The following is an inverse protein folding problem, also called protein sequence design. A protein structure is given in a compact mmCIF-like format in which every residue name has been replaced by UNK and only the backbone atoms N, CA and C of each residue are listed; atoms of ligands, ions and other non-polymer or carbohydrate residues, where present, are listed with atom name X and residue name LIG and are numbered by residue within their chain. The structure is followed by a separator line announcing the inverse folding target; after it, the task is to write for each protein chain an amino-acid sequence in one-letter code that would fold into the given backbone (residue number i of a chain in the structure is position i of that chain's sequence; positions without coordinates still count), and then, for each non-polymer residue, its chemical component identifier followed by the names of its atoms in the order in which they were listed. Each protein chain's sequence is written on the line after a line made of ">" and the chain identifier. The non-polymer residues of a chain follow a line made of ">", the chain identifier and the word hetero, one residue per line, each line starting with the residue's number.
data_IF_579033266039
#
_entry.id   IF_579033266039
#
_cell.length_a   1.000
_cell.length_b   1.000
_cell.length_c   1.000
_cell.angle_alpha   90.00
_cell.angle_beta   90.00
_cell.angle_gamma   90.00
#
_symmetry.space_group_name_H-M   'P 1'
#
loop_
_entity.id
_entity.type
_entity.pdbx_description
1 polymer ?
#
# COMPACT_ATOMS: atom_id res chain seq x y z
N UNK A 1 -1.51 70.69 46.20
CA UNK A 1 -1.77 69.55 45.31
C UNK A 1 -0.74 68.38 45.11
N UNK A 2 -1.10 66.72 45.38
CA UNK A 2 -0.47 66.13 45.00
C UNK A 2 -0.76 64.98 43.19
N UNK A 3 -0.24 65.17 42.79
CA UNK A 3 -0.51 64.23 41.46
C UNK A 3 -0.40 63.20 41.75
N UNK A 4 -0.98 61.69 41.72
CA UNK A 4 -0.08 60.92 41.80
C UNK A 4 -0.83 59.66 40.39
N UNK A 5 0.64 59.62 39.93
CA UNK A 5 0.26 58.96 38.80
C UNK A 5 0.21 57.40 38.63
N UNK A 6 -0.72 56.49 38.16
CA UNK A 6 -0.66 55.23 38.27
C UNK A 6 -0.16 54.55 36.98
N UNK A 7 0.96 53.84 37.58
CA UNK A 7 1.89 52.83 36.63
C UNK A 7 0.89 51.58 36.36
N UNK A 8 0.11 51.56 35.04
CA UNK A 8 -0.43 50.26 34.92
C UNK A 8 0.82 49.30 34.52
N UNK A 9 1.12 48.31 34.66
CA UNK A 9 2.20 47.47 34.32
C UNK A 9 1.12 46.20 33.50
N UNK A 10 1.18 46.53 32.26
CA UNK A 10 0.37 45.14 31.60
C UNK A 10 1.24 43.78 31.42
N UNK A 11 1.00 43.37 32.09
CA UNK A 11 1.76 41.50 32.05
C UNK A 11 1.17 40.79 30.78
N UNK A 12 2.04 40.93 29.49
CA UNK A 12 1.43 40.40 28.63
C UNK A 12 2.00 38.48 28.91
N UNK A 13 0.74 37.78 28.76
CA UNK A 13 0.51 36.73 28.11
C UNK A 13 1.00 36.29 27.69
N UNK A 14 2.12 35.79 27.17
CA UNK A 14 2.90 35.08 26.28
C UNK A 14 1.91 33.56 25.93
N UNK A 15 1.16 33.32 25.07
CA UNK A 15 0.01 32.02 25.02
C UNK A 15 1.04 31.09 24.39
N UNK A 16 2.15 30.71 24.84
CA UNK A 16 2.59 29.35 23.78
C UNK A 16 1.15 28.78 23.50
N UNK A 17 1.28 28.68 22.09
CA UNK A 17 0.38 28.24 21.32
C UNK A 17 1.34 26.71 20.83
N UNK A 18 1.19 25.34 21.98
CA UNK A 18 1.61 23.95 21.46
C UNK A 18 0.72 24.06 20.47
N UNK A 19 1.13 23.72 18.99
CA UNK A 19 0.80 23.24 18.49
C UNK A 19 0.82 21.59 18.24
N UNK A 20 0.04 21.34 18.50
CA UNK A 20 0.08 19.43 18.96
C UNK A 20 -0.38 19.18 17.32
N UNK A 21 0.84 18.84 16.82
CA UNK A 21 1.07 18.03 15.61
C UNK A 21 0.27 16.79 15.40
N UNK A 22 -0.68 16.79 15.32
CA UNK A 22 -1.57 15.40 15.53
C UNK A 22 -0.77 14.34 14.56
N UNK A 23 -0.41 13.52 15.24
CA UNK A 23 0.29 12.27 14.96
C UNK A 23 -0.53 11.40 14.47
N UNK A 24 -0.56 11.89 12.54
CA UNK A 24 -1.52 10.81 12.13
C UNK A 24 -1.18 9.47 12.28
N UNK A 25 -1.46 8.88 13.05
CA UNK A 25 -0.77 6.91 12.77
C UNK A 25 -0.92 6.84 11.46
N UNK A 26 -0.30 6.61 10.80
CA UNK A 26 -0.76 6.35 9.43
C UNK A 26 -0.85 4.69 9.42
N UNK A 27 -1.57 3.92 8.42
CA UNK A 27 -2.28 2.99 8.30
C UNK A 27 -1.10 1.80 8.15
N UNK A 28 -1.74 0.62 8.64
CA UNK A 28 -1.09 -0.14 8.22
C UNK A 28 -1.58 -0.69 6.94
N UNK A 29 -0.82 -1.11 5.88
CA UNK A 29 -1.29 -1.51 4.41
C UNK A 29 -0.91 -3.20 4.51
N UNK A 30 -1.83 -3.64 3.94
CA UNK A 30 -1.83 -5.57 3.58
C UNK A 30 -2.53 -5.88 2.22
N UNK A 31 -1.56 -5.94 1.43
CA UNK A 31 -1.94 -6.75 -0.03
C UNK A 31 -2.11 -8.11 0.18
N UNK A 32 -3.29 -8.60 -0.08
CA UNK A 32 -3.39 -9.98 -0.16
C UNK A 32 -3.72 -10.60 -1.79
N UNK A 33 -2.35 -11.29 -2.04
CA UNK A 33 -2.89 -11.65 -3.75
C UNK A 33 -2.99 -13.36 -3.77
N UNK A 34 -4.01 -13.66 -4.65
CA UNK A 34 -4.33 -15.16 -4.88
C UNK A 34 -3.80 -15.12 -6.03
N UNK A 35 -3.24 -16.26 -6.59
CA UNK A 35 -2.09 -16.08 -7.86
C UNK A 35 -3.42 -17.01 -9.06
N UNK A 36 -3.50 -17.93 -9.21
CA UNK A 36 -3.99 -17.73 -10.68
C UNK A 36 -5.72 -18.58 -10.10
N UNK A 37 -6.33 -17.47 -9.24
CA UNK A 37 -7.51 -17.63 -9.02
C UNK A 37 -8.83 -16.96 -10.06
N UNK A 38 -9.48 -17.93 -10.49
CA UNK A 38 -10.61 -17.36 -11.67
C UNK A 38 -11.78 -16.32 -10.88
N UNK A 39 -12.43 -15.14 -11.37
CA UNK A 39 -13.24 -13.93 -10.91
C UNK A 39 -14.64 -14.73 -10.35
N UNK A 40 -14.55 -16.13 -11.24
CA UNK A 40 -16.29 -16.40 -10.42
C UNK A 40 -16.20 -17.77 -9.68
N UNK A 41 -14.85 -17.76 -8.74
CA UNK A 41 -14.94 -18.71 -8.04
C UNK A 41 -15.32 -18.54 -6.27
N UNK A 42 -15.75 -16.98 -6.67
CA UNK A 42 -16.25 -16.44 -5.46
C UNK A 42 -17.44 -16.47 -4.91
N UNK A 43 -18.14 -16.94 -3.63
CA UNK A 43 -19.16 -17.29 -4.12
C UNK A 43 -20.59 -15.93 -4.02
N UNK A 44 -19.64 -14.79 -3.71
CA UNK A 44 -20.50 -13.76 -4.14
C UNK A 44 -20.95 -13.30 -5.66
N UNK A 45 -19.80 -14.07 -6.47
CA UNK A 45 -20.10 -14.17 -7.58
C UNK A 45 -21.07 -15.39 -8.33
N UNK A 46 -21.35 -15.83 -7.35
CA UNK A 46 -22.78 -17.20 -7.19
C UNK A 46 -21.90 -18.52 -7.92
N UNK A 47 -20.96 -18.66 -7.32
CA UNK A 47 -20.31 -20.21 -7.26
C UNK A 47 -21.06 -20.88 -6.49
N UNK A 48 -21.15 -21.99 -6.61
CA UNK A 48 -22.26 -22.99 -5.69
C UNK A 48 -21.77 -23.24 -4.53
N UNK A 49 -20.87 -23.22 -4.53
CA UNK A 49 -19.80 -24.05 -3.22
C UNK A 49 -18.86 -23.11 -2.44
N UNK A 50 -18.90 -22.99 -1.04
CA UNK A 50 -18.81 -22.04 -0.06
C UNK A 50 -17.68 -21.99 0.08
N UNK A 51 -16.52 -21.85 -1.24
CA UNK A 51 -15.24 -21.60 -1.18
C UNK A 51 -14.36 -20.66 -0.72
N UNK A 52 -14.65 -19.39 -0.25
CA UNK A 52 -14.37 -18.43 0.17
C UNK A 52 -14.85 -17.52 0.82
N UNK A 53 -15.52 -18.09 1.96
CA UNK A 53 -16.21 -17.61 3.13
C UNK A 53 -15.65 -15.79 3.55
N UNK A 54 -14.53 -16.19 3.93
CA UNK A 54 -13.74 -14.63 4.89
C UNK A 54 -13.99 -13.73 3.32
N UNK A 55 -13.43 -14.10 1.92
CA UNK A 55 -13.48 -13.08 0.93
C UNK A 55 -14.66 -12.74 0.73
N UNK A 56 -15.82 -13.44 0.38
CA UNK A 56 -17.05 -12.99 0.65
C UNK A 56 -17.87 -12.26 1.62
N UNK A 57 -17.26 -12.10 2.98
CA UNK A 57 -17.73 -11.49 4.34
C UNK A 57 -17.16 -10.36 3.92
N UNK A 58 -15.55 -10.24 3.76
CA UNK A 58 -14.87 -8.91 3.49
C UNK A 58 -15.38 -7.87 2.29
N UNK A 59 -16.00 -8.31 1.35
CA UNK A 59 -17.13 -8.22 0.05
C UNK A 59 -18.29 -7.51 0.47
N UNK A 60 -18.74 -8.10 1.65
CA UNK A 60 -20.14 -7.68 2.05
C UNK A 60 -19.69 -6.33 2.64
N UNK A 61 -18.71 -6.22 3.80
CA UNK A 61 -18.60 -5.13 4.72
C UNK A 61 -17.79 -4.25 4.15
N UNK A 62 -17.19 -4.25 3.16
CA UNK A 62 -16.10 -3.04 2.85
C UNK A 62 -16.85 -2.72 1.16
N UNK A 63 -15.82 -2.13 0.43
CA UNK A 63 -15.65 -1.90 -1.27
C UNK A 63 -15.36 -2.97 -1.61
N UNK A 64 -16.17 -3.71 -2.82
CA UNK A 64 -16.16 -4.98 -3.69
C UNK A 64 -16.14 -4.06 -5.23
N UNK A 65 -14.92 -4.52 -5.86
CA UNK A 65 -14.93 -3.55 -7.53
C UNK A 65 -15.26 -4.91 -8.33
N UNK A 66 -16.73 -5.18 -8.46
CA UNK A 66 -17.06 -6.28 -9.74
C UNK A 66 -16.46 -6.08 -11.12
N UNK A 67 -15.67 -5.01 -11.26
CA UNK A 67 -15.13 -4.74 -12.66
C UNK A 67 -13.60 -4.34 -12.71
N UNK A 68 -12.96 -5.41 -11.68
CA UNK A 68 -11.57 -4.98 -11.55
C UNK A 68 -10.46 -6.14 -12.97
N UNK A 69 -9.61 -5.68 -13.59
CA UNK A 69 -8.64 -6.20 -14.69
C UNK A 69 -7.56 -6.18 -13.88
N UNK A 70 -6.93 -7.36 -14.99
CA UNK A 70 -4.92 -7.21 -14.22
C UNK A 70 -5.22 -7.10 -15.71
N UNK A 71 -3.54 -5.85 -16.00
CA UNK A 71 -3.50 -5.49 -17.01
C UNK A 71 -2.70 -6.36 -18.38
N UNK A 72 -2.30 -7.94 -17.42
CA UNK A 72 -2.22 -8.92 -18.50
C UNK A 72 -2.28 -10.09 -17.92
N UNK A 73 -2.74 -11.33 -18.45
CA UNK A 73 -3.00 -12.55 -17.63
C UNK A 73 -1.99 -13.63 -17.54
N UNK A 74 -0.76 -13.11 -16.91
CA UNK A 74 0.48 -13.97 -16.89
C UNK A 74 1.04 -13.27 -15.05
N UNK A 75 1.31 -13.88 -14.83
CA UNK A 75 2.26 -13.36 -13.32
C UNK A 75 2.83 -12.04 -13.11
N UNK A 76 4.50 -13.07 -13.91
CA UNK A 76 5.36 -11.45 -14.22
C UNK A 76 4.96 -10.27 -14.27
N UNK A 77 4.07 -10.31 -15.48
CA UNK A 77 3.83 -8.91 -16.03
C UNK A 77 2.82 -8.34 -14.80
N UNK A 78 2.13 -8.78 -14.58
CA UNK A 78 0.77 -8.44 -13.99
C UNK A 78 1.66 -8.39 -12.22
N UNK A 79 2.57 -8.91 -11.78
CA UNK A 79 2.92 -8.86 -10.43
C UNK A 79 4.04 -7.25 -11.07
N UNK A 80 4.95 -7.31 -11.99
CA UNK A 80 5.65 -5.88 -12.13
C UNK A 80 4.53 -4.54 -12.53
N UNK A 81 3.57 -4.62 -13.12
CA UNK A 81 2.89 -3.69 -13.02
C UNK A 81 2.00 -2.80 -11.81
N UNK A 82 1.70 -4.11 -11.01
CA UNK A 82 1.53 -4.08 -9.82
C UNK A 82 1.84 -3.14 -8.72
N UNK A 83 3.48 -3.39 -8.85
CA UNK A 83 4.30 -2.90 -8.08
C UNK A 83 5.21 -1.61 -8.61
N UNK A 84 4.80 -1.43 -9.98
CA UNK A 84 5.68 0.15 -10.36
C UNK A 84 4.37 0.74 -10.87
N UNK A 85 3.09 0.37 -10.91
CA UNK A 85 2.04 1.09 -11.68
C UNK A 85 2.08 1.77 -13.17
N UNK A 86 2.83 0.64 -13.56
CA UNK A 86 3.09 1.01 -15.34
C UNK A 86 2.69 -0.82 -15.93
N UNK A 87 2.22 -0.44 -17.28
CA UNK A 87 2.05 -1.41 -18.11
C UNK A 87 3.02 -2.45 -18.86
N UNK A 88 3.02 -3.66 -19.02
CA UNK A 88 4.38 -4.33 -19.13
C UNK A 88 5.06 -3.95 -20.57
N UNK A 89 4.54 -2.66 -21.18
CA UNK A 89 5.35 -2.25 -22.16
C UNK A 89 6.13 -1.33 -21.91
N UNK A 90 6.13 -0.91 -20.64
CA UNK A 90 6.76 -0.04 -20.07
C UNK A 90 7.64 -0.51 -18.93
N UNK A 91 7.53 -1.76 -18.32
CA UNK A 91 8.07 -2.06 -17.29
C UNK A 91 8.91 -3.48 -18.22
N UNK A 92 8.99 -3.66 -19.34
CA UNK A 92 9.84 -4.31 -20.21
C UNK A 92 9.51 -6.20 -19.80
N UNK A 93 8.49 -6.29 -18.66
CA UNK A 93 8.51 -7.77 -18.16
C UNK A 93 7.17 -8.73 -19.39
N UNK A 94 6.95 -8.92 -19.86
CA UNK A 94 5.95 -9.32 -21.25
C UNK A 94 5.94 -10.75 -20.98
N UNK A 95 6.35 -11.29 -19.99
CA UNK A 95 6.29 -12.97 -20.16
C UNK A 95 6.72 -13.27 -18.41
N UNK A 96 6.12 -14.60 -18.34
CA UNK A 96 6.71 -15.29 -17.01
C UNK A 96 8.52 -16.29 -17.16
N UNK A 97 9.07 -15.78 -18.27
CA UNK A 97 10.17 -16.95 -18.10
C UNK A 97 11.62 -15.51 -18.55
N UNK A 98 11.29 -14.52 -18.52
CA UNK A 98 11.96 -13.24 -19.04
C UNK A 98 11.49 -12.40 -18.19
N UNK A 99 11.90 -12.49 -16.84
CA UNK A 99 12.56 -11.14 -15.84
C UNK A 99 14.00 -10.83 -15.79
N UNK A 100 13.81 -9.66 -16.64
CA UNK A 100 15.24 -8.83 -16.67
C UNK A 100 15.67 -8.81 -15.16
N UNK A 101 17.03 -8.30 -15.06
CA UNK A 101 17.77 -7.75 -13.75
C UNK A 101 17.51 -6.38 -14.12
N UNK A 102 16.59 -5.80 -13.68
CA UNK A 102 15.34 -4.64 -13.85
C UNK A 102 15.13 -4.01 -12.78
N UNK A 103 15.77 -2.51 -12.06
CA UNK A 103 15.62 -1.66 -11.24
C UNK A 103 14.81 -0.83 -11.76
N UNK A 104 13.38 -0.21 -10.85
CA UNK A 104 13.12 1.08 -11.27
C UNK A 104 13.33 2.11 -10.34
N UNK A 105 13.12 3.29 -10.82
CA UNK A 105 13.65 4.30 -10.16
C UNK A 105 12.51 5.00 -8.84
N UNK A 106 11.13 4.36 -9.04
CA UNK A 106 10.25 4.43 -8.17
C UNK A 106 8.91 3.22 -8.31
N UNK A 107 8.59 2.49 -7.18
CA UNK A 107 8.18 1.71 -6.67
C UNK A 107 7.19 1.58 -5.72
N UNK A 108 6.38 1.04 -5.77
CA UNK A 108 5.34 0.85 -4.29
C UNK A 108 6.16 1.01 -3.00
N UNK A 109 7.22 -0.31 -3.19
CA UNK A 109 8.05 -0.63 -1.95
C UNK A 109 8.59 0.88 -2.26
N UNK A 110 9.24 1.28 -2.75
CA UNK A 110 10.42 2.47 -2.42
C UNK A 110 9.68 3.67 -2.08
N UNK A 111 8.44 3.72 -2.49
CA UNK A 111 7.61 4.87 -2.18
C UNK A 111 6.97 4.64 -0.85
N UNK A 112 6.79 3.42 -0.26
CA UNK A 112 6.66 3.17 1.30
C UNK A 112 7.53 3.32 2.15
N UNK A 113 8.61 2.89 1.92
CA UNK A 113 9.91 2.99 2.31
C UNK A 113 10.54 4.30 2.76
N UNK A 114 10.25 5.49 1.93
CA UNK A 114 9.98 6.82 1.75
C UNK A 114 9.49 7.62 2.86
N UNK A 115 8.39 7.03 2.42
CA UNK A 115 7.32 7.49 3.74
C UNK A 115 7.54 6.74 5.57
N UNK A 116 8.36 5.96 5.19
CA UNK A 116 8.68 5.53 6.75
C UNK A 116 7.83 4.29 7.20
N UNK A 117 7.10 3.55 6.52
CA UNK A 117 6.86 1.93 6.24
C UNK A 117 7.72 0.90 6.17
N UNK A 118 7.76 -0.33 7.00
CA UNK A 118 8.50 -1.34 7.27
C UNK A 118 7.98 -2.11 6.06
N UNK A 119 8.08 -2.95 5.54
CA UNK A 119 7.73 -3.56 4.46
C UNK A 119 8.16 -4.94 4.41
N UNK A 120 7.23 -5.79 3.72
CA UNK A 120 7.29 -7.18 3.75
C UNK A 120 7.01 -7.84 2.55
N UNK A 121 7.30 -9.17 2.44
CA UNK A 121 7.28 -9.82 1.35
C UNK A 121 7.09 -11.28 2.30
N UNK A 122 5.72 -11.54 2.09
CA UNK A 122 5.61 -13.61 2.48
C UNK A 122 4.67 -14.15 1.24
N UNK A 123 5.69 -14.98 0.80
CA UNK A 123 5.16 -15.76 -0.17
C UNK A 123 5.60 -15.54 -1.62
N UNK A 124 4.70 -15.86 -3.06
CA UNK A 124 5.06 -15.62 -4.16
C UNK A 124 5.87 -14.35 -4.59
N UNK A 125 7.06 -13.69 -4.71
CA UNK A 125 7.23 -13.00 -5.71
C UNK A 125 7.37 -12.48 -7.26
N UNK A 126 7.70 -13.82 -7.91
CA UNK A 126 7.87 -13.75 -9.06
C UNK A 126 7.38 -12.61 -9.93
N UNK A 127 8.20 -11.14 -9.48
CA UNK A 127 8.44 -10.11 -9.73
C UNK A 127 10.08 -9.46 -9.53
N UNK A 128 10.27 -8.46 -9.99
CA UNK A 128 12.04 -7.94 -10.09
C UNK A 128 12.38 -7.35 -8.28
N UNK A 129 11.72 -7.66 -7.75
CA UNK A 129 11.58 -7.40 -6.57
C UNK A 129 12.64 -8.40 -5.70
N UNK A 130 13.81 -8.12 -4.81
CA UNK A 130 14.88 -8.49 -4.21
C UNK A 130 14.95 -8.49 -2.93
N UNK A 131 15.02 -9.62 -2.04
CA UNK A 131 15.20 -9.53 -0.36
C UNK A 131 16.05 -8.18 0.09
N UNK A 132 16.59 -7.79 -0.20
CA UNK A 132 17.49 -6.20 0.05
C UNK A 132 16.36 -5.04 -0.31
N UNK A 133 15.28 -5.27 -0.67
CA UNK A 133 14.56 -3.94 -1.10
C UNK A 133 13.33 -3.95 0.07
N UNK A 134 13.19 -4.77 0.85
CA UNK A 134 12.58 -5.43 1.45
C UNK A 134 13.08 -4.93 3.06
N UNK A 135 12.16 -4.52 4.31
CA UNK A 135 12.90 -4.91 5.75
C UNK A 135 12.21 -6.84 6.12
N UNK A 136 11.27 -7.05 5.40
CA UNK A 136 11.56 -8.63 5.53
C UNK A 136 10.69 -9.65 4.05
N UNK A 137 11.36 -10.78 4.37
CA UNK A 137 11.43 -11.29 2.74
C UNK A 137 11.23 -12.97 3.65
N UNK A 138 10.38 -13.54 2.93
CA UNK A 138 10.08 -14.50 3.16
C UNK A 138 9.18 -15.35 2.16
N UNK A 139 10.07 -15.92 0.91
CA UNK A 139 9.34 -16.36 -0.21
C UNK A 139 9.44 -17.96 -0.49
N UNK A 140 8.56 -18.43 -0.70
CA UNK A 140 8.27 -19.97 -0.74
C UNK A 140 7.69 -20.05 -2.51
N UNK A 141 7.37 -21.42 -3.12
CA UNK A 141 7.36 -21.44 -4.81
C UNK A 141 8.09 -22.78 -5.22
#
# INVERSE_FOLDING_TARGET
>A
MKNTLFCITGLAIQGLAMSAAAQTDKPNIVVIMTDQQRADLCGREGFPLEVTPYVDQLAQENVWFNKAYTVMPASSPARCSMFTGRFPSATHVRTNHNIPDISYQQDLVGVLKENGYKTALVGKNHAYLKPADLDFWSEYG
#
